data_IF_239078053305
#
_entry.id   IF_239078053305
#
_cell.length_a   1.000
_cell.length_b   1.000
_cell.length_c   1.000
_cell.angle_alpha   90.00
_cell.angle_beta   90.00
_cell.angle_gamma   90.00
#
_symmetry.space_group_name_H-M   'P 1'
#
loop_
_entity.id
_entity.type
_entity.pdbx_description
1 polymer ?
#
# COMPACT_ATOMS: atom_id res chain seq x y z
N UNK A 1 9.50 -73.57 4.17
CA UNK A 1 9.25 -72.95 5.85
C UNK A 1 10.59 -71.85 6.06
N UNK A 2 10.31 -70.75 7.10
CA UNK A 2 10.84 -70.11 7.44
C UNK A 2 11.99 -69.13 6.96
N UNK A 3 11.40 -67.86 6.98
CA UNK A 3 11.31 -66.62 8.29
C UNK A 3 12.23 -65.83 7.78
N UNK A 4 12.47 -64.59 7.47
CA UNK A 4 12.97 -63.17 7.89
C UNK A 4 14.36 -62.60 7.89
N UNK A 5 14.75 -61.83 8.37
CA UNK A 5 14.52 -60.23 7.70
C UNK A 5 15.20 -59.30 7.52
N UNK A 6 15.30 -58.19 6.13
CA UNK A 6 15.72 -56.93 6.52
C UNK A 6 15.08 -56.10 5.59
N UNK A 7 15.00 -54.72 6.62
CA UNK A 7 14.25 -53.67 5.49
C UNK A 7 15.70 -52.44 5.09
N UNK A 8 14.83 -51.78 4.83
CA UNK A 8 15.33 -49.89 4.41
C UNK A 8 16.12 -50.06 3.22
N UNK A 9 15.99 -49.06 2.67
CA UNK A 9 16.63 -47.80 2.04
C UNK A 9 16.21 -48.14 0.62
N UNK A 10 16.06 -46.70 -0.02
CA UNK A 10 15.74 -46.26 -1.61
C UNK A 10 14.34 -46.45 -2.44
N UNK A 11 13.43 -45.67 -1.86
CA UNK A 11 12.65 -45.29 -2.84
C UNK A 11 11.22 -44.39 -2.09
N UNK A 12 11.72 -43.01 -1.82
CA UNK A 12 11.71 -41.68 -1.42
C UNK A 12 12.65 -40.62 -1.78
N UNK A 13 11.89 -40.00 -3.06
CA UNK A 13 12.59 -39.51 -4.08
C UNK A 13 12.15 -39.60 -5.39
N UNK A 14 10.82 -39.87 -6.00
CA UNK A 14 10.72 -39.21 -6.33
C UNK A 14 8.94 -39.00 -6.90
N UNK A 15 8.32 -38.19 -5.87
CA UNK A 15 6.93 -37.31 -6.33
C UNK A 15 6.83 -36.22 -5.99
N UNK A 16 7.79 -35.51 -6.78
CA UNK A 16 7.39 -34.04 -7.05
C UNK A 16 6.60 -33.97 -8.47
N UNK A 17 4.82 -34.39 -8.19
CA UNK A 17 4.03 -34.53 -9.55
C UNK A 17 4.29 -33.11 -9.85
N UNK A 18 4.38 -33.39 -11.17
CA UNK A 18 5.12 -32.54 -11.87
C UNK A 18 3.18 -31.94 -12.38
N UNK A 19 2.85 -30.45 -11.63
CA UNK A 19 2.15 -29.45 -11.57
C UNK A 19 1.74 -29.50 -13.68
N UNK A 20 0.66 -30.07 -14.05
CA UNK A 20 0.79 -29.62 -15.27
C UNK A 20 0.61 -28.21 -15.82
N UNK A 21 1.73 -28.11 -16.76
CA UNK A 21 2.18 -26.89 -17.27
C UNK A 21 0.98 -25.90 -17.54
N UNK A 22 0.11 -25.90 -17.96
CA UNK A 22 -1.41 -25.80 -17.92
C UNK A 22 -2.01 -24.99 -16.34
N UNK A 23 -2.03 -25.59 -15.34
CA UNK A 23 -2.33 -25.01 -14.39
C UNK A 23 -1.19 -24.64 -13.38
N UNK A 24 0.09 -24.51 -14.06
CA UNK A 24 1.28 -23.56 -13.48
C UNK A 24 1.56 -22.06 -14.39
N UNK A 25 0.41 -22.21 -15.74
CA UNK A 25 0.20 -20.67 -16.26
C UNK A 25 -0.57 -19.76 -15.51
N UNK A 26 -1.98 -20.87 -15.23
CA UNK A 26 -3.14 -19.96 -14.57
C UNK A 26 -2.82 -19.47 -13.50
N UNK A 27 -2.05 -19.93 -12.32
CA UNK A 27 -1.70 -19.73 -11.42
C UNK A 27 -0.67 -18.42 -11.19
N UNK A 28 0.36 -18.52 -12.21
CA UNK A 28 0.95 -17.64 -12.30
C UNK A 28 0.35 -16.26 -12.71
N UNK A 29 -0.35 -16.20 -13.96
CA UNK A 29 -1.22 -15.44 -14.25
C UNK A 29 -1.94 -14.52 -13.12
N UNK A 30 -2.65 -15.44 -12.16
CA UNK A 30 -3.75 -14.97 -10.96
C UNK A 30 -2.83 -14.25 -10.21
N UNK A 31 -1.49 -14.71 -10.28
CA UNK A 31 -0.66 -13.81 -9.02
C UNK A 31 -0.03 -12.44 -9.58
N UNK A 32 0.06 -12.58 -10.97
CA UNK A 32 0.79 -11.17 -11.83
C UNK A 32 -0.38 -10.43 -11.28
N UNK A 33 -2.15 -10.50 -11.60
CA UNK A 33 -3.04 -9.68 -11.21
C UNK A 33 -2.70 -9.26 -9.68
N UNK A 34 -2.53 -10.19 -9.06
CA UNK A 34 -2.52 -10.18 -7.19
C UNK A 34 -1.18 -9.14 -6.70
N UNK A 35 -0.02 -9.07 -7.11
CA UNK A 35 1.07 -8.15 -7.57
C UNK A 35 0.86 -6.93 -8.16
N UNK A 36 -0.11 -6.72 -8.81
CA UNK A 36 -0.26 -5.55 -9.40
C UNK A 36 0.64 -5.57 -10.89
N UNK A 37 0.98 -6.17 -11.84
CA UNK A 37 2.23 -6.86 -12.71
C UNK A 37 0.97 -6.99 -13.92
N UNK A 38 0.86 -5.55 -14.58
CA UNK A 38 -0.19 -5.36 -15.46
C UNK A 38 0.53 -5.93 -17.13
N UNK A 39 1.89 -5.55 -17.10
CA UNK A 39 2.54 -5.96 -18.08
C UNK A 39 2.45 -7.79 -18.09
N UNK A 40 2.86 -8.39 -17.06
CA UNK A 40 2.56 -10.15 -16.69
C UNK A 40 1.03 -10.63 -17.36
N UNK A 41 0.07 -9.53 -16.84
CA UNK A 41 -1.17 -9.99 -17.28
C UNK A 41 -1.42 -9.58 -18.62
N UNK A 42 -1.17 -8.67 -19.37
CA UNK A 42 -1.32 -8.32 -20.81
C UNK A 42 -0.76 -9.38 -21.51
N UNK A 43 0.56 -10.03 -21.57
CA UNK A 43 1.17 -10.51 -22.01
C UNK A 43 0.72 -12.16 -22.29
N UNK A 44 0.00 -12.21 -20.88
CA UNK A 44 -0.29 -13.91 -20.91
C UNK A 44 -2.08 -13.67 -21.54
N UNK A 45 -2.63 -12.90 -21.14
CA UNK A 45 -3.70 -12.96 -21.91
C UNK A 45 -3.38 -12.61 -23.70
N UNK A 46 -2.55 -12.29 -23.80
CA UNK A 46 -2.12 -12.29 -24.95
C UNK A 46 -2.08 -13.44 -25.97
N UNK A 47 -0.99 -14.38 -25.00
CA UNK A 47 -0.40 -15.52 -25.42
C UNK A 47 -1.11 -16.70 -25.46
N UNK A 48 -2.72 -16.31 -24.20
CA UNK A 48 -4.05 -17.31 -23.84
C UNK A 48 -4.56 -16.54 -23.26
N UNK A 49 -5.75 -16.12 -24.09
CA UNK A 49 -7.27 -15.56 -23.57
C UNK A 49 -8.00 -16.15 -22.69
N UNK A 50 -7.99 -17.34 -22.72
CA UNK A 50 -8.65 -18.56 -22.22
C UNK A 50 -8.54 -18.37 -20.14
N UNK A 51 -7.15 -17.99 -20.28
CA UNK A 51 -6.67 -17.49 -18.80
C UNK A 51 -7.10 -16.21 -18.19
N UNK A 52 -8.03 -15.37 -18.97
CA UNK A 52 -9.02 -15.16 -17.89
C UNK A 52 -9.85 -15.21 -17.26
N UNK A 53 -10.71 -16.56 -17.27
CA UNK A 53 -11.20 -17.51 -16.53
C UNK A 53 -10.64 -18.34 -15.19
N UNK A 54 -9.24 -18.20 -15.17
CA UNK A 54 -7.98 -18.76 -14.64
C UNK A 54 -8.61 -18.63 -12.73
N UNK A 55 -8.63 -19.39 -12.12
CA UNK A 55 -8.91 -19.06 -10.55
C UNK A 55 -7.56 -19.61 -9.84
N UNK A 56 -6.80 -18.80 -8.52
CA UNK A 56 -6.22 -19.84 -7.94
C UNK A 56 -6.79 -21.56 -6.92
N UNK A 57 -5.95 -21.34 -5.95
CA UNK A 57 -6.11 -22.43 -5.29
C UNK A 57 -7.30 -22.20 -3.79
N UNK A 58 -7.67 -20.96 -3.80
CA UNK A 58 -8.89 -20.00 -3.13
C UNK A 58 -10.03 -19.93 -4.02
N UNK A 59 -9.92 -20.28 -5.20
CA UNK A 59 -11.03 -20.43 -6.09
C UNK A 59 -11.16 -18.07 -6.58
N UNK A 60 -10.07 -17.86 -6.27
CA UNK A 60 -10.29 -16.39 -6.72
C UNK A 60 -9.66 -16.46 -7.99
N UNK A 61 -10.29 -15.58 -9.00
CA UNK A 61 -10.14 -15.14 -10.23
C UNK A 61 -8.72 -14.08 -9.99
N UNK A 62 -8.19 -13.42 -11.45
CA UNK A 62 -7.45 -12.18 -11.41
C UNK A 62 -8.18 -11.47 -10.95
N UNK A 63 -9.25 -11.37 -11.93
CA UNK A 63 -10.27 -9.86 -11.55
C UNK A 63 -10.45 -9.78 -9.84
N UNK A 64 -10.71 -10.77 -9.57
CA UNK A 64 -10.93 -10.71 -7.49
C UNK A 64 -9.69 -10.27 -7.21
N UNK A 65 -8.39 -10.38 -7.35
CA UNK A 65 -7.07 -10.08 -6.63
C UNK A 65 -7.28 -8.72 -7.34
N UNK A 66 -7.33 -8.10 -8.86
CA UNK A 66 -7.08 -6.99 -9.02
C UNK A 66 -8.07 -5.74 -8.63
N UNK A 67 -9.30 -6.30 -8.14
CA UNK A 67 -10.35 -5.72 -7.35
C UNK A 67 -9.49 -5.15 -5.53
N UNK A 68 -9.43 -6.36 -5.07
CA UNK A 68 -8.42 -6.36 -3.68
C UNK A 68 -7.15 -5.48 -3.71
N UNK A 69 -6.69 -5.46 -4.53
CA UNK A 69 -4.98 -4.84 -4.86
C UNK A 69 -5.23 -3.44 -5.22
N UNK A 70 -6.31 -3.28 -5.89
CA UNK A 70 -6.73 -1.44 -6.50
C UNK A 70 -5.98 -1.46 -7.72
N UNK A 71 -5.67 -2.58 -8.02
CA UNK A 71 -5.12 -2.69 -9.48
C UNK A 71 -6.32 -1.98 -10.44
N UNK A 72 -7.00 -1.07 -10.75
CA UNK A 72 -7.90 -0.42 -11.71
C UNK A 72 -7.78 -0.56 -12.83
N UNK A 73 -6.57 -0.71 -13.57
CA UNK A 73 -6.15 -0.38 -14.73
C UNK A 73 -5.92 -2.17 -14.95
N UNK A 74 -5.73 -2.96 -14.50
CA UNK A 74 -5.36 -4.58 -14.71
C UNK A 74 -7.03 -4.80 -14.51
N UNK A 75 -8.01 -4.31 -13.63
CA UNK A 75 -9.46 -4.70 -13.48
C UNK A 75 -10.20 -4.65 -14.24
N UNK A 76 -9.85 -2.93 -15.25
CA UNK A 76 -10.60 -2.46 -16.63
C UNK A 76 -10.26 -3.77 -17.92
N UNK A 77 -8.92 -4.35 -17.93
CA UNK A 77 -8.06 -4.68 -18.64
C UNK A 77 -9.25 -6.10 -18.77
N UNK A 78 -9.13 -7.22 -17.78
CA UNK A 78 -9.81 -8.16 -17.25
C UNK A 78 -11.31 -7.79 -17.75
N UNK A 79 -12.26 -6.78 -17.57
CA UNK A 79 -13.57 -6.58 -17.72
C UNK A 79 -13.44 -7.04 -18.71
N UNK A 80 -12.44 -5.93 -19.91
CA UNK A 80 -13.14 -5.46 -21.44
C UNK A 80 -12.38 -7.18 -22.10
N UNK A 81 -11.42 -8.05 -21.31
CA UNK A 81 -11.34 -9.29 -21.87
C UNK A 81 -12.40 -10.23 -21.54
N UNK A 82 -13.05 -10.25 -21.14
CA UNK A 82 -14.40 -10.88 -21.08
C UNK A 82 -14.33 -11.80 -19.47
N UNK A 83 -13.70 -11.36 -18.49
CA UNK A 83 -13.81 -12.23 -17.07
C UNK A 83 -14.94 -12.01 -16.88
N UNK A 84 -15.33 -13.10 -16.40
CA UNK A 84 -16.42 -13.20 -14.95
C UNK A 84 -17.06 -13.01 -14.20
N UNK A 85 -17.83 -12.12 -14.19
CA UNK A 85 -17.92 -11.07 -13.11
C UNK A 85 -19.02 -11.69 -11.64
N UNK A 86 -19.65 -12.70 -12.20
CA UNK A 86 -20.89 -13.43 -11.17
C UNK A 86 -19.52 -14.66 -10.71
N UNK A 87 -18.53 -15.00 -10.82
CA UNK A 87 -17.96 -16.20 -10.45
C UNK A 87 -17.56 -15.51 -8.63
N UNK A 88 -17.60 -16.47 -7.36
CA UNK A 88 -17.84 -16.52 -6.26
C UNK A 88 -16.26 -17.02 -5.87
N UNK A 89 -15.73 -15.90 -5.23
CA UNK A 89 -14.42 -16.56 -4.12
C UNK A 89 -15.10 -17.81 -2.90
N UNK A 90 -14.09 -17.59 -2.08
CA UNK A 90 -13.52 -18.69 -0.92
C UNK A 90 -15.08 -17.73 -0.04
N UNK A 91 -15.38 -16.45 0.00
CA UNK A 91 -15.92 -16.46 1.48
C UNK A 91 -17.60 -16.16 0.72
N UNK A 92 -17.73 -16.92 -0.64
CA UNK A 92 -19.00 -16.52 -1.51
C UNK A 92 -19.60 -15.49 -2.31
N UNK A 93 -18.55 -14.40 -2.37
CA UNK A 93 -18.68 -12.92 -2.45
C UNK A 93 -18.40 -12.99 -4.02
N UNK A 94 -19.02 -12.12 -4.90
CA UNK A 94 -19.09 -11.98 -6.38
C UNK A 94 -17.69 -10.53 -5.90
N UNK A 95 -17.19 -10.51 -7.32
CA UNK A 95 -16.01 -9.40 -7.44
C UNK A 95 -16.75 -7.95 -7.11
N UNK A 96 -18.50 -8.01 -7.43
CA UNK A 96 -18.87 -6.91 -6.89
C UNK A 96 -18.96 -6.58 -5.49
N UNK A 97 -18.77 -7.24 -4.16
CA UNK A 97 -18.89 -6.93 -3.12
C UNK A 97 -17.20 -6.68 -2.71
N UNK A 98 -16.37 -7.10 -3.68
CA UNK A 98 -14.98 -6.38 -3.18
C UNK A 98 -15.00 -4.99 -4.42
N UNK A 99 -15.45 -4.51 -5.07
CA UNK A 99 -15.55 -3.60 -5.56
C UNK A 99 -16.43 -2.52 -4.82
N UNK A 100 -17.27 -3.32 -4.27
CA UNK A 100 -18.25 -1.96 -2.99
C UNK A 100 -17.17 -2.39 -1.81
N UNK A 101 -16.07 -2.55 -1.56
CA UNK A 101 -15.32 -2.30 -0.27
C UNK A 101 -14.82 -1.24 -0.86
N UNK A 102 -14.74 -0.35 -1.95
CA UNK A 102 -14.17 0.97 -2.56
C UNK A 102 -15.21 1.96 -2.62
N UNK A 103 -14.79 3.30 -2.58
CA UNK A 103 -15.84 4.48 -3.25
C UNK A 103 -15.60 4.61 -4.90
N UNK A 104 -15.93 3.49 -5.89
CA UNK A 104 -15.83 3.99 -6.85
C UNK A 104 -16.75 3.23 -7.70
N UNK A 105 -17.66 4.37 -8.03
CA UNK A 105 -18.89 4.05 -8.80
C UNK A 105 -18.38 3.49 -10.19
N UNK A 106 -17.09 4.38 -10.62
CA UNK A 106 -17.43 3.79 -12.00
C UNK A 106 -16.80 2.43 -11.94
N UNK A 107 -16.08 1.83 -11.11
CA UNK A 107 -15.72 0.23 -11.34
C UNK A 107 -17.29 -0.57 -10.95
N UNK A 108 -18.26 -0.03 -10.24
CA UNK A 108 -19.30 -1.00 -10.22
C UNK A 108 -20.05 -0.60 -11.47
N UNK A 109 -20.00 0.53 -12.04
CA UNK A 109 -20.70 0.76 -13.13
C UNK A 109 -20.47 -0.16 -14.69
N UNK A 110 -18.84 -0.41 -14.57
CA UNK A 110 -18.49 -1.28 -15.28
C UNK A 110 -18.59 -2.53 -15.21
N UNK A 111 -18.94 -3.09 -13.89
CA UNK A 111 -19.61 -4.69 -13.81
C UNK A 111 -20.48 -4.71 -13.71
N UNK A 112 -21.62 -4.00 -13.94
CA UNK A 112 -23.51 -3.76 -14.49
C UNK A 112 -23.21 -3.31 -16.10
N UNK A 113 -22.12 -3.03 -16.77
CA UNK A 113 -22.09 -3.05 -18.27
C UNK A 113 -21.82 -4.67 -18.39
N UNK A 114 -20.82 -4.98 -18.03
CA UNK A 114 -20.63 -6.35 -18.09
C UNK A 114 -21.01 -7.49 -17.56
N UNK A 115 -22.78 -7.44 -17.40
CA UNK A 115 -23.86 -7.75 -16.27
C UNK A 115 -23.39 -8.49 -15.07
N UNK A 116 -22.91 -7.83 -14.63
CA UNK A 116 -22.94 -8.40 -12.96
C UNK A 116 -24.22 -8.68 -12.04
N UNK A 117 -24.40 -9.47 -11.69
CA UNK A 117 -25.88 -9.77 -10.73
C UNK A 117 -25.64 -8.87 -8.95
N UNK A 118 -26.56 -7.93 -8.91
CA UNK A 118 -26.88 -7.27 -7.49
C UNK A 118 -27.20 -8.18 -6.89
N UNK A 119 -27.98 -8.83 -6.74
CA UNK A 119 -28.64 -10.10 -5.48
C UNK A 119 -28.20 -10.75 -5.54
N UNK A 120 -26.45 -11.28 -5.47
CA UNK A 120 -25.87 -12.37 -4.76
C UNK A 120 -25.85 -12.08 -3.14
N UNK A 121 -25.60 -12.71 -2.77
CA UNK A 121 -25.48 -12.92 -1.42
C UNK A 121 -24.07 -13.97 -0.79
N UNK A 122 -23.43 -13.42 -0.28
CA UNK A 122 -22.24 -14.21 0.03
C UNK A 122 -22.61 -15.25 1.18
N UNK A 123 -21.06 -15.89 1.81
CA UNK A 123 -21.84 -17.06 2.86
C UNK A 123 -22.50 -16.63 4.27
N UNK A 124 -22.42 -15.10 4.22
CA UNK A 124 -23.06 -14.62 5.59
C UNK A 124 -24.15 -13.92 5.42
N UNK A 125 -24.97 -13.99 3.87
CA UNK A 125 -25.78 -13.72 3.33
C UNK A 125 -25.65 -12.09 2.97
N UNK A 126 -24.99 -11.37 3.10
CA UNK A 126 -24.47 -9.84 2.50
C UNK A 126 -24.78 -9.95 1.11
N UNK A 127 -25.30 -9.24 1.11
CA UNK A 127 -25.33 -7.99 -0.42
C UNK A 127 -24.20 -7.35 -0.92
N UNK A 128 -24.31 -6.65 -1.75
CA UNK A 128 -23.20 -5.91 -1.89
C UNK A 128 -23.51 -4.30 -1.38
N UNK A 129 -24.58 -4.30 -1.38
CA UNK A 129 -25.18 -2.81 -0.57
C UNK A 129 -24.66 -3.02 1.02
N UNK A 130 -25.24 -4.36 1.77
CA UNK A 130 -24.62 -3.99 2.71
C UNK A 130 -22.83 -3.94 3.06
N UNK A 131 -22.18 -3.90 2.18
CA UNK A 131 -20.66 -4.09 2.11
C UNK A 131 -20.54 -2.26 1.93
N UNK A 132 -21.42 -2.10 0.80
CA UNK A 132 -20.82 -0.21 0.77
C UNK A 132 -21.26 0.46 2.05
N UNK A 133 -22.41 0.01 2.24
CA UNK A 133 -22.90 0.46 3.96
C UNK A 133 -21.70 0.21 5.06
N UNK A 134 -21.57 -1.16 4.87
CA UNK A 134 -20.25 -1.00 6.09
C UNK A 134 -19.12 0.11 5.87
N UNK A 135 -18.85 0.49 4.54
CA UNK A 135 -17.50 0.95 4.14
C UNK A 135 -17.75 1.96 4.03
N UNK A 136 -19.39 3.00 4.42
CA UNK A 136 -19.27 4.52 4.20
C UNK A 136 -19.20 4.86 2.71
N UNK A 137 -19.31 3.72 1.84
CA UNK A 137 -19.01 4.35 -0.06
C UNK A 137 -20.49 4.62 -0.49
N UNK A 138 -20.71 5.96 -0.24
CA UNK A 138 -21.92 6.67 -0.07
C UNK A 138 -22.60 6.65 -1.75
N UNK A 139 -21.63 7.05 -2.53
CA UNK A 139 -21.74 7.28 -3.87
C UNK A 139 -22.02 5.87 -5.08
N UNK A 140 -20.95 4.90 -4.27
CA UNK A 140 -21.53 3.33 -4.39
C UNK A 140 -23.13 2.41 -3.68
N UNK A 141 -23.43 2.84 -2.60
CA UNK A 141 -25.10 2.73 -2.28
C UNK A 141 -25.95 3.75 -3.13
N UNK A 142 -25.72 4.41 -3.20
CA UNK A 142 -26.73 5.77 -4.05
C UNK A 142 -26.81 4.71 -5.88
N UNK A 143 -25.72 4.37 -6.50
CA UNK A 143 -25.36 3.78 -7.71
C UNK A 143 -26.63 2.05 -7.45
N UNK A 144 -26.05 1.73 -6.20
CA UNK A 144 -27.00 0.06 -6.41
C UNK A 144 -28.38 0.27 -6.03
N UNK A 145 -28.86 1.65 -5.37
CA UNK A 145 -30.02 1.31 -4.83
C UNK A 145 -30.73 2.20 -6.46
N UNK A 146 -30.35 2.87 -7.03
CA UNK A 146 -30.52 3.40 -8.16
C UNK A 146 -30.91 2.03 -9.46
N UNK A 147 -29.65 0.78 -9.48
CA UNK A 147 -29.86 -0.42 -9.88
C UNK A 147 -30.72 -1.11 -9.33
N UNK A 148 -31.55 -0.92 -8.36
CA UNK A 148 -32.15 -1.77 -8.05
C UNK A 148 -31.92 -2.64 -6.63
N UNK A 149 -30.91 -2.67 -6.13
CA UNK A 149 -30.57 -3.03 -4.85
C UNK A 149 -31.71 -3.23 -3.88
N UNK A 150 -32.10 -4.13 -3.50
CA UNK A 150 -32.89 -4.00 -2.28
C UNK A 150 -32.72 -3.08 -1.06
N UNK A 151 -33.02 -2.11 -0.03
CA UNK A 151 -32.39 -2.29 0.93
C UNK A 151 -32.18 -2.29 2.45
N UNK A 152 -33.49 -3.49 2.01
CA UNK A 152 -33.77 -4.34 3.22
C UNK A 152 -33.64 -5.54 3.37
N UNK A 153 -32.54 -6.09 1.87
CA UNK A 153 -32.09 -7.13 2.14
C UNK A 153 -31.49 -7.67 3.62
N UNK A 154 -31.58 -8.62 4.27
CA UNK A 154 -31.26 -9.03 5.45
C UNK A 154 -30.20 -10.18 5.32
N UNK A 155 -29.14 -10.06 6.25
CA UNK A 155 -28.21 -11.18 6.01
C UNK A 155 -28.67 -12.69 6.83
N UNK A 156 -27.89 -13.44 6.76
CA UNK A 156 -28.34 -14.82 7.79
C UNK A 156 -28.76 -14.42 9.43
N UNK A 157 -28.06 -13.68 9.84
CA UNK A 157 -28.16 -12.61 11.25
C UNK A 157 -29.38 -11.86 11.26
N UNK A 158 -30.07 -11.70 10.31
CA UNK A 158 -31.31 -10.86 9.91
C UNK A 158 -31.28 -9.39 9.76
N UNK A 159 -30.08 -8.97 9.90
CA UNK A 159 -29.27 -7.45 9.39
C UNK A 159 -29.46 -7.15 8.27
N UNK A 160 -30.28 -6.25 8.41
CA UNK A 160 -30.72 -4.75 7.21
C UNK A 160 -29.50 -4.19 7.12
N UNK A 161 -29.45 -3.32 5.70
CA UNK A 161 -28.57 -2.69 5.07
C UNK A 161 -28.42 -1.65 6.48
N UNK A 162 -29.65 -1.21 7.24
CA UNK A 162 -29.46 -0.15 7.74
C UNK A 162 -29.03 -0.28 9.40
N UNK A 163 -29.33 -1.79 9.63
CA UNK A 163 -28.23 -2.35 10.80
C UNK A 163 -27.18 -2.20 10.24
N UNK A 164 -26.41 -2.41 9.37
CA UNK A 164 -24.69 -2.40 8.78
C UNK A 164 -24.68 -0.69 9.20
N UNK A 165 -25.31 -0.15 8.43
CA UNK A 165 -24.79 1.42 8.55
C UNK A 165 -24.87 1.95 10.22
N UNK A 166 -26.05 1.57 10.78
CA UNK A 166 -26.17 2.49 12.16
C UNK A 166 -24.32 1.83 12.81
N UNK A 167 -24.09 0.34 13.23
CA UNK A 167 -23.15 -0.05 13.25
C UNK A 167 -22.01 0.34 13.02
N UNK A 168 -21.92 0.66 11.90
CA UNK A 168 -20.66 1.25 10.91
C UNK A 168 -20.50 2.92 11.63
N UNK A 169 -21.46 3.44 11.93
CA UNK A 169 -21.75 4.88 12.40
C UNK A 169 -21.44 5.87 11.34
N UNK A 170 -22.43 5.43 10.11
CA UNK A 170 -22.51 5.70 8.47
C UNK A 170 -23.74 6.67 8.59
N UNK A 171 -23.54 8.03 9.15
CA UNK A 171 -25.10 8.33 9.36
C UNK A 171 -25.51 9.34 8.11
N UNK A 172 -24.53 9.57 7.14
CA UNK A 172 -24.67 10.04 5.39
C UNK A 172 -25.45 8.49 4.65
N UNK A 173 -25.32 7.42 5.31
CA UNK A 173 -25.95 6.12 4.76
C UNK A 173 -27.05 5.98 5.12
N UNK A 174 -27.07 6.29 6.65
CA UNK A 174 -28.19 6.12 7.22
C UNK A 174 -29.24 7.19 6.25
N UNK A 175 -29.47 7.91 6.23
CA UNK A 175 -29.96 8.84 5.39
C UNK A 175 -30.46 8.46 4.11
N UNK A 176 -29.63 8.25 3.40
CA UNK A 176 -29.92 7.76 2.31
C UNK A 176 -30.57 6.42 2.02
N UNK A 177 -30.26 5.60 3.02
CA UNK A 177 -31.29 4.24 2.73
C UNK A 177 -32.67 4.50 3.57
N UNK A 178 -32.85 5.18 4.37
CA UNK A 178 -34.19 5.84 4.52
C UNK A 178 -34.68 6.70 4.01
N UNK A 179 -34.35 7.61 2.75
CA UNK A 179 -34.63 8.47 1.68
C UNK A 179 -35.34 7.07 0.33
N UNK A 180 -34.18 6.64 0.58
CA UNK A 180 -34.47 4.99 -0.52
C UNK A 180 -35.33 3.90 0.02
N UNK A 181 -36.09 4.17 1.20
CA UNK A 181 -37.43 3.28 1.57
C UNK A 181 -37.27 2.18 2.26
N UNK A 182 -35.78 2.13 3.15
CA UNK A 182 -35.40 0.81 3.78
C UNK A 182 -35.96 1.23 5.59
N UNK A 183 -36.61 0.13 5.81
CA UNK A 183 -37.82 0.23 6.90
C UNK A 183 -36.42 0.12 8.25
N UNK A 184 -36.74 1.28 8.75
CA UNK A 184 -36.03 1.38 10.10
C UNK A 184 -37.14 0.29 11.28
N UNK A 185 -37.94 0.01 10.94
CA UNK A 185 -38.84 -1.03 12.04
C UNK A 185 -38.31 -2.22 12.10
N UNK A 186 -37.80 -2.38 10.82
CA UNK A 186 -37.43 -4.16 10.80
C UNK A 186 -36.43 -4.60 11.95
N UNK A 187 -36.92 -5.72 12.38
CA UNK A 187 -35.61 -6.04 13.39
C UNK A 187 -34.92 -7.43 13.05
N UNK A 188 -33.70 -7.16 13.55
CA UNK A 188 -32.78 -8.77 13.57
C UNK A 188 -33.34 -9.61 14.06
N UNK A 189 -32.46 -10.58 13.81
CA UNK A 189 -33.11 -12.38 14.69
C UNK A 189 -32.69 -11.78 16.14
N UNK A 190 -31.73 -10.99 16.64
CA UNK A 190 -32.08 -10.74 18.00
C UNK A 190 -32.96 -9.86 18.57
N UNK A 191 -33.70 -9.57 18.08
CA UNK A 191 -35.05 -8.92 18.06
C UNK A 191 -34.55 -7.33 18.44
N UNK A 192 -33.37 -6.64 17.72
CA UNK A 192 -32.82 -5.62 17.81
C UNK A 192 -33.09 -4.60 16.75
N UNK A 193 -33.49 -3.55 16.50
CA UNK A 193 -33.65 -2.32 16.45
C UNK A 193 -33.06 -1.88 15.33
N UNK A 194 -32.07 -1.28 14.01
CA UNK A 194 -31.21 -0.78 13.54
C UNK A 194 -30.18 0.56 14.37
N UNK A 195 -31.55 1.41 15.20
CA UNK A 195 -30.71 2.37 15.96
C UNK A 195 -30.39 1.89 16.78
N UNK A 196 -30.42 0.76 17.94
CA UNK A 196 -30.20 0.07 19.24
C UNK A 196 -28.57 -0.63 18.66
N UNK A 197 -27.92 -0.48 17.66
CA UNK A 197 -26.87 -1.00 17.62
C UNK A 197 -25.78 0.43 16.74
N UNK A 198 -26.54 1.98 17.31
CA UNK A 198 -25.98 3.11 16.52
C UNK A 198 -24.55 3.01 17.57
N UNK A 199 -23.23 3.15 16.53
CA UNK A 199 -21.92 3.40 16.78
C UNK A 199 -21.49 4.67 17.20
N UNK A 200 -21.92 4.98 18.64
CA UNK A 200 -21.19 6.42 18.32
C UNK A 200 -19.19 6.49 18.72
N UNK A 201 -18.89 7.14 18.09
CA UNK A 201 -17.24 6.90 17.80
C UNK A 201 -16.82 8.38 19.42
N UNK A 202 -15.75 7.86 19.41
CA UNK A 202 -14.89 8.98 20.50
C UNK A 202 -14.49 10.05 19.79
N UNK A 203 -14.89 11.19 20.47
CA UNK A 203 -14.21 12.44 20.13
C UNK A 203 -13.05 12.44 19.57
N UNK A 204 -12.37 13.07 18.71
CA UNK A 204 -11.29 13.38 18.11
C UNK A 204 -10.28 13.97 19.33
N UNK A 205 -9.13 14.06 19.28
CA UNK A 205 -7.78 14.73 20.15
C UNK A 205 -7.01 15.08 19.20
N UNK A 206 -6.10 15.83 19.67
CA UNK A 206 -5.35 16.98 18.47
C UNK A 206 -4.16 16.42 18.86
N UNK A 207 -3.61 16.05 17.50
CA UNK A 207 -2.13 15.06 18.14
C UNK A 207 -1.04 16.08 17.15
N UNK A 208 -0.31 16.69 17.73
CA UNK A 208 0.95 17.64 16.61
C UNK A 208 1.27 17.03 15.43
N UNK A 209 1.04 17.23 14.02
CA UNK A 209 1.16 16.91 12.90
C UNK A 209 2.62 16.34 12.88
N UNK A 210 3.55 16.67 13.29
CA UNK A 210 4.93 16.43 13.33
C UNK A 210 5.06 15.26 14.05
N UNK A 211 4.27 14.55 15.09
CA UNK A 211 4.28 13.60 15.47
C UNK A 211 3.73 12.65 14.88
N UNK A 212 2.35 12.55 14.11
CA UNK A 212 2.13 11.47 13.15
C UNK A 212 3.21 10.46 12.35
N UNK A 213 4.36 10.82 12.00
CA UNK A 213 5.70 10.55 11.37
C UNK A 213 6.12 9.28 12.24
N UNK A 214 5.80 9.39 13.97
CA UNK A 214 6.15 8.07 14.60
C UNK A 214 5.99 7.02 14.46
N UNK A 215 4.34 7.24 14.06
CA UNK A 215 3.43 5.95 13.83
C UNK A 215 3.69 5.09 12.22
N UNK A 216 4.72 6.01 11.42
CA UNK A 216 4.43 5.54 10.09
C UNK A 216 5.69 3.98 9.78
N UNK A 217 4.95 3.19 9.80
CA UNK A 217 5.86 2.01 8.99
C UNK A 217 5.05 0.77 8.52
N UNK A 218 5.72 -0.67 8.57
CA UNK A 218 4.94 -2.00 7.78
C UNK A 218 5.25 -2.26 9.26
N UNK A 219 4.08 -3.22 9.63
CA UNK A 219 3.68 -3.75 10.67
C UNK A 219 3.09 -5.40 10.48
N UNK A 220 4.66 -6.24 10.94
CA UNK A 220 4.09 -7.17 10.73
C UNK A 220 3.36 -8.37 11.21
N UNK A 221 2.15 -8.94 11.00
CA UNK A 221 0.85 -9.54 11.73
C UNK A 221 1.38 -11.26 11.57
N UNK A 222 1.86 -11.38 10.52
CA UNK A 222 2.26 -12.82 9.97
C UNK A 222 3.33 -12.85 9.03
N UNK A 223 3.43 -13.31 8.62
CA UNK A 223 4.43 -13.73 7.32
C UNK A 223 4.00 -13.49 5.93
N UNK A 224 2.60 -13.35 5.76
CA UNK A 224 2.33 -12.81 4.52
C UNK A 224 1.26 -12.12 4.97
N UNK A 225 1.02 -11.25 5.97
CA UNK A 225 0.41 -10.55 6.22
C UNK A 225 0.72 -8.91 7.10
N UNK A 226 0.89 -7.92 6.74
CA UNK A 226 1.44 -6.33 7.59
C UNK A 226 0.25 -5.73 7.00
N UNK A 227 0.44 -4.69 8.07
CA UNK A 227 -0.58 -3.58 8.16
C UNK A 227 0.70 -2.36 7.35
N UNK A 228 0.26 -1.53 6.65
CA UNK A 228 1.12 -0.31 5.85
C UNK A 228 0.28 1.11 6.91
N UNK A 229 1.09 1.30 7.43
CA UNK A 229 0.65 3.29 8.06
C UNK A 229 1.69 4.32 7.51
N UNK A 230 1.15 5.25 7.07
CA UNK A 230 1.57 6.58 6.54
C UNK A 230 0.89 7.46 6.54
N UNK A 231 1.39 8.66 6.49
CA UNK A 231 0.89 9.99 6.70
C UNK A 231 0.73 10.52 5.50
N UNK A 232 -0.90 10.85 4.81
CA UNK A 232 -1.14 12.03 3.50
C UNK A 232 -1.56 12.84 3.97
N UNK A 233 -1.24 14.13 3.82
CA UNK A 233 -1.34 15.64 4.20
C UNK A 233 -1.19 15.62 5.81
N UNK A 234 -2.40 15.53 6.55
CA UNK A 234 -2.45 15.99 7.77
C UNK A 234 -3.39 14.81 8.83
N UNK A 235 -3.14 13.53 8.21
CA UNK A 235 -3.85 12.41 8.68
C UNK A 235 -3.15 11.45 8.55
N UNK A 236 -3.44 10.66 9.29
CA UNK A 236 -2.49 9.14 9.21
C UNK A 236 -3.40 7.81 8.83
N UNK A 237 -3.03 7.03 7.98
CA UNK A 237 -3.87 6.22 7.23
C UNK A 237 -3.24 4.55 7.27
N UNK A 238 -3.81 3.88 7.67
CA UNK A 238 -4.05 2.93 7.37
C UNK A 238 -4.22 1.73 6.64
N UNK A 239 -3.69 1.11 5.93
CA UNK A 239 -3.78 -0.02 4.69
C UNK A 239 -3.98 -1.23 5.14
N UNK A 240 -4.91 -1.93 5.13
CA UNK A 240 -5.11 -3.71 5.23
C UNK A 240 -6.24 -3.88 3.63
N UNK A 241 -7.18 -3.75 3.91
CA UNK A 241 -7.88 -3.65 2.23
C UNK A 241 -7.95 -2.44 1.73
N UNK A 242 -7.56 -1.90 1.59
CA UNK A 242 -8.33 -0.29 1.06
C UNK A 242 -7.69 0.83 2.50
N UNK A 243 -7.04 1.98 1.47
CA UNK A 243 -6.86 2.99 2.89
C UNK A 243 -7.41 3.58 3.37
N UNK A 244 -7.43 3.38 5.13
CA UNK A 244 -8.41 3.68 6.04
C UNK A 244 -8.01 5.12 6.60
N UNK A 245 -8.40 6.91 6.59
CA UNK A 245 -7.88 7.64 7.51
C UNK A 245 -8.20 7.35 8.56
N UNK A 246 -7.29 7.27 9.78
CA UNK A 246 -6.75 7.36 11.58
C UNK A 246 -6.95 8.51 11.89
N UNK A 247 -8.39 8.96 12.86
CA UNK A 247 -8.52 10.04 13.34
C UNK A 247 -7.95 9.49 14.84
N UNK A 248 -6.96 10.67 15.79
CA UNK A 248 -6.81 10.40 17.13
C UNK A 248 -7.63 10.20 18.04
N UNK A 249 -7.89 9.30 18.74
CA UNK A 249 -9.06 10.01 19.84
C UNK A 249 -8.35 9.31 21.01
N UNK A 250 -7.02 9.81 21.66
CA UNK A 250 -6.15 9.37 22.57
C UNK A 250 -4.83 9.82 22.15
N UNK A 251 -3.49 9.68 23.14
CA UNK A 251 -2.11 9.67 22.23
C UNK A 251 -1.33 8.80 21.36
N UNK A 252 -1.69 7.53 21.40
CA UNK A 252 -1.30 6.53 20.95
C UNK A 252 -2.14 5.63 20.28
N UNK A 253 -3.65 6.22 20.15
CA UNK A 253 -4.88 5.39 20.32
C UNK A 253 -5.98 6.07 19.17
N UNK A 254 -6.03 5.60 18.09
CA UNK A 254 -6.88 6.18 16.93
C UNK A 254 -8.10 5.06 16.58
N UNK A 255 -8.98 5.62 16.01
CA UNK A 255 -9.80 5.07 14.96
C UNK A 255 -10.09 4.81 13.74
N UNK A 256 -10.40 4.01 12.62
CA UNK A 256 -10.11 4.29 11.74
C UNK A 256 -11.89 5.16 11.28
N UNK A 257 -11.91 5.80 10.09
CA UNK A 257 -12.50 6.60 9.52
C UNK A 257 -13.73 5.67 9.10
N UNK A 258 -13.59 4.75 8.04
CA UNK A 258 -14.43 4.09 7.45
C UNK A 258 -14.81 2.53 8.24
N UNK A 259 -13.75 2.11 8.81
CA UNK A 259 -14.08 0.81 9.40
C UNK A 259 -14.51 1.16 10.59
N UNK A 260 -15.28 0.88 11.35
CA UNK A 260 -15.03 0.55 13.22
C UNK A 260 -13.89 -0.26 14.24
N UNK A 261 -12.70 -0.08 13.32
CA UNK A 261 -11.68 -0.88 13.65
C UNK A 261 -10.92 0.67 14.68
N UNK A 262 -10.81 -0.02 15.98
CA UNK A 262 -9.72 1.24 17.13
C UNK A 262 -8.78 0.19 16.94
N UNK A 263 -7.55 1.33 16.83
CA UNK A 263 -5.75 1.02 16.52
C UNK A 263 -5.10 1.60 18.07
N UNK A 264 -4.05 0.68 18.63
CA UNK A 264 -3.66 0.89 19.58
C UNK A 264 -1.99 1.08 18.96
N UNK A 265 -1.24 2.00 19.20
CA UNK A 265 0.48 1.58 18.79
C UNK A 265 0.98 1.96 20.38
N UNK A 266 1.45 0.54 20.43
CA UNK A 266 2.15 0.28 22.01
C UNK A 266 4.11 0.67 21.53
N UNK A 267 4.51 1.63 22.41
CA UNK A 267 6.05 1.99 22.82
C UNK A 267 6.68 0.67 23.62
N UNK A 268 7.73 1.16 23.15
CA UNK A 268 8.97 0.75 24.05
C UNK A 268 9.10 1.32 25.13
N UNK A 269 10.10 0.66 26.26
CA UNK A 269 11.09 1.44 27.65
C UNK A 269 11.18 2.85 27.27
N UNK A 270 12.00 2.85 25.46
CA UNK A 270 12.74 4.34 25.75
C UNK A 270 11.39 5.24 24.52
N UNK A 271 10.33 4.95 24.48
CA UNK A 271 8.91 5.95 24.31
C UNK A 271 9.08 5.84 22.62
N UNK A 272 9.91 4.73 22.12
CA UNK A 272 9.87 4.29 20.18
C UNK A 272 8.61 3.60 19.82
N UNK A 273 7.74 4.09 18.92
CA UNK A 273 6.45 3.06 18.70
C UNK A 273 6.87 2.01 18.12
N UNK A 274 6.81 0.78 18.75
CA UNK A 274 7.11 -0.90 18.04
C UNK A 274 6.14 -1.72 17.76
N UNK A 275 4.69 -1.74 18.06
CA UNK A 275 3.89 -2.47 17.56
C UNK A 275 2.26 -1.97 17.64
N UNK A 276 1.68 -2.43 16.67
CA UNK A 276 0.79 -2.11 16.48
C UNK A 276 -0.66 -3.02 17.11
N UNK A 277 -1.49 -2.57 17.77
CA UNK A 277 -2.97 -3.23 17.61
C UNK A 277 -4.20 -2.87 17.40
N UNK A 278 -4.85 -4.00 16.33
CA UNK A 278 -5.79 -3.32 15.66
C UNK A 278 -6.79 -4.65 16.24
N UNK A 279 -7.81 -3.65 16.82
CA UNK A 279 -8.93 -4.31 17.34
C UNK A 279 -10.36 -4.26 16.12
N UNK A 280 -10.21 -5.50 15.70
CA UNK A 280 -11.63 -5.76 14.43
C UNK A 280 -13.18 -5.80 15.42
N UNK A 281 -14.34 -5.73 14.61
CA UNK A 281 -15.13 -5.84 15.64
C UNK A 281 -15.62 -7.77 16.50
N UNK A 282 -14.66 -8.60 15.85
CA UNK A 282 -14.66 -9.83 16.39
C UNK A 282 -13.40 -10.23 17.06
N UNK A 283 -12.35 -9.59 17.17
CA UNK A 283 -11.13 -10.06 16.82
C UNK A 283 -10.05 -8.90 17.52
N UNK A 284 -9.03 -9.02 18.15
CA UNK A 284 -7.83 -8.47 18.14
C UNK A 284 -6.88 -9.05 17.18
N UNK A 285 -5.88 -8.07 16.41
CA UNK A 285 -4.80 -9.09 15.93
C UNK A 285 -3.75 -7.82 16.81
N UNK A 286 -2.65 -8.38 16.45
CA UNK A 286 -1.04 -8.11 16.95
C UNK A 286 0.03 -7.85 15.70
N UNK A 287 0.84 -7.28 15.55
CA UNK A 287 1.80 -6.80 14.17
C UNK A 287 2.90 -5.91 15.35
N UNK A 288 4.25 -6.32 14.83
CA UNK A 288 5.20 -5.91 15.33
C UNK A 288 5.66 -4.93 14.01
N UNK A 289 6.30 -3.97 14.31
CA UNK A 289 6.60 -2.88 13.59
C UNK A 289 8.21 -3.59 13.43
N UNK A 290 8.12 -3.49 12.09
CA UNK A 290 9.55 -4.16 10.78
C UNK A 290 10.40 -3.12 10.84
N UNK A 291 11.90 -3.65 11.23
CA UNK A 291 13.04 -2.15 11.32
C UNK A 291 13.27 -2.73 10.19
N UNK A 292 12.81 -0.87 9.75
CA UNK A 292 13.18 -0.12 8.09
C UNK A 292 13.97 0.74 8.57
N UNK A 293 14.36 1.30 7.56
CA UNK A 293 15.37 2.47 8.30
C UNK A 293 14.28 3.97 7.92
N UNK A 294 14.66 4.54 8.98
CA UNK A 294 13.86 5.70 9.65
C UNK A 294 14.77 7.03 8.97
N UNK A 295 14.26 7.55 8.06
CA UNK A 295 15.42 8.78 7.07
C UNK A 295 14.87 10.12 7.58
N UNK A 296 15.70 10.25 8.98
CA UNK A 296 15.53 11.00 10.05
C UNK A 296 15.91 12.48 8.91
N UNK A 297 16.88 12.45 8.49
CA UNK A 297 17.23 13.45 7.49
C UNK A 297 16.65 14.37 6.89
N UNK A 298 15.06 14.20 6.92
CA UNK A 298 13.87 14.85 5.95
C UNK A 298 14.02 16.27 7.44
N UNK A 299 13.83 16.01 8.57
CA UNK A 299 13.50 16.94 9.36
C UNK A 299 14.66 18.06 9.57
N UNK A 300 15.97 17.56 9.95
CA UNK A 300 17.20 18.14 10.06
C UNK A 300 17.26 18.79 8.84
N UNK A 301 17.31 18.47 7.55
CA UNK A 301 18.04 18.95 6.62
C UNK A 301 17.30 20.23 6.07
N UNK A 302 15.75 19.71 6.43
CA UNK A 302 15.27 21.16 6.26
C UNK A 302 15.52 22.51 6.14
N UNK A 303 16.15 22.33 7.61
CA UNK A 303 16.93 23.60 8.27
C UNK A 303 17.66 24.34 7.60
N UNK A 304 18.53 23.27 6.52
CA UNK A 304 19.89 23.97 5.80
C UNK A 304 18.97 24.11 4.24
N UNK A 305 17.95 23.52 4.22
CA UNK A 305 17.56 23.84 2.69
C UNK A 305 16.19 24.39 2.60
N UNK A 306 15.78 25.13 3.20
CA UNK A 306 14.62 26.06 3.49
C UNK A 306 14.17 26.80 2.29
N UNK A 307 14.18 26.30 1.28
CA UNK A 307 13.50 26.84 -0.32
C UNK A 307 12.47 27.20 -0.46
N UNK A 308 11.68 27.81 -0.52
CA UNK A 308 10.27 27.55 -1.00
C UNK A 308 10.24 27.13 -2.57
N UNK A 309 10.73 27.55 -3.11
CA UNK A 309 11.14 27.25 -4.82
C UNK A 309 11.15 25.49 -5.00
N UNK A 310 11.22 24.96 -4.24
CA UNK A 310 11.33 23.36 -5.03
C UNK A 310 10.72 21.96 -3.84
N UNK A 311 10.22 22.34 -2.99
CA UNK A 311 9.70 21.68 -1.95
C UNK A 311 10.84 20.76 -1.37
N UNK A 312 9.88 19.65 -0.93
CA UNK A 312 10.39 18.44 -0.06
C UNK A 312 11.44 17.56 -1.01
N UNK A 313 12.54 17.86 -1.42
CA UNK A 313 13.23 17.01 -2.11
C UNK A 313 12.97 15.45 -1.98
N UNK A 314 12.85 14.89 -0.77
CA UNK A 314 12.95 13.86 -0.39
C UNK A 314 11.64 12.94 -0.77
N UNK A 315 10.54 13.90 -0.85
CA UNK A 315 9.21 13.79 -1.36
C UNK A 315 8.54 13.54 -2.93
N UNK A 316 9.54 14.43 -3.57
CA UNK A 316 9.70 14.24 -5.08
C UNK A 316 10.44 13.46 -5.35
N UNK A 317 11.72 12.74 -4.81
CA UNK A 317 12.82 11.83 -5.05
C UNK A 317 11.86 10.27 -4.78
N UNK A 318 11.41 10.41 -3.61
CA UNK A 318 10.71 9.04 -3.87
C UNK A 318 9.27 8.78 -4.82
N UNK A 319 8.38 10.10 -5.11
CA UNK A 319 7.46 9.97 -6.33
C UNK A 319 8.34 9.88 -7.55
N UNK A 320 9.59 9.42 -8.02
CA UNK A 320 9.80 9.08 -9.46
C UNK A 320 9.75 7.70 -8.99
N UNK A 321 9.79 7.71 -10.62
CA UNK A 321 9.20 5.90 -10.80
C UNK A 321 10.46 5.54 -10.99
N UNK A 322 11.77 5.92 -10.89
CA UNK A 322 12.99 5.26 -10.90
C UNK A 322 13.39 4.79 -9.09
N UNK A 323 13.09 5.79 -8.52
CA UNK A 323 13.48 5.33 -6.76
C UNK A 323 12.16 4.33 -6.52
N UNK A 324 10.72 4.42 -6.67
CA UNK A 324 9.49 3.35 -6.60
C UNK A 324 10.20 2.10 -7.27
N UNK A 325 10.93 2.43 -8.75
CA UNK A 325 11.61 0.84 -8.80
C UNK A 325 12.58 0.11 -7.59
N UNK A 326 13.49 1.68 -7.32
CA UNK A 326 14.33 1.37 -6.00
C UNK A 326 13.93 0.95 -4.97
N UNK A 327 12.91 1.30 -4.20
CA UNK A 327 12.31 1.33 -2.91
C UNK A 327 11.85 -0.80 -3.44
N UNK A 328 11.78 -1.18 -4.50
CA UNK A 328 11.35 -1.90 -4.38
C UNK A 328 12.85 -3.05 -5.38
N UNK A 329 14.19 -2.91 -4.57
CA UNK A 329 15.22 -2.96 -5.08
C UNK A 329 16.10 -4.31 -5.66
N UNK A 330 15.36 -5.36 -6.20
CA UNK A 330 15.63 -6.54 -6.38
C UNK A 330 14.46 -7.13 -7.40
N UNK A 331 13.61 -6.16 -8.44
CA UNK A 331 13.11 -6.17 -9.12
C UNK A 331 14.04 -6.78 -10.39
N UNK A 332 13.61 -7.67 -11.26
CA UNK A 332 13.85 -8.08 -12.54
C UNK A 332 14.07 -6.94 -13.89
N UNK A 333 12.66 -5.92 -13.10
CA UNK A 333 12.30 -4.73 -14.00
C UNK A 333 13.75 -3.57 -13.99
N UNK A 334 14.09 -3.29 -12.98
CA UNK A 334 15.31 -2.53 -12.61
C UNK A 334 16.68 -2.94 -13.56
N UNK A 335 16.85 -4.52 -13.44
CA UNK A 335 17.86 -5.39 -13.71
C UNK A 335 17.55 -4.94 -15.46
N UNK A 336 16.51 -5.60 -15.77
CA UNK A 336 16.36 -5.18 -16.79
C UNK A 336 16.79 -3.72 -17.47
N UNK A 337 16.50 -2.89 -16.81
CA UNK A 337 16.37 -1.48 -17.65
C UNK A 337 17.65 -0.40 -17.69
N UNK A 338 18.31 -1.29 -16.32
CA UNK A 338 19.91 -0.89 -16.32
C UNK A 338 20.97 -2.02 -17.99
N UNK A 339 20.72 -3.30 -17.72
CA UNK A 339 20.98 -3.84 -18.73
C UNK A 339 21.14 -3.39 -20.28
N UNK A 340 19.95 -2.59 -20.13
CA UNK A 340 19.47 -1.93 -21.95
C UNK A 340 20.25 -1.09 -22.07
N UNK A 341 21.17 -0.08 -21.10
CA UNK A 341 21.59 1.03 -21.05
C UNK A 341 23.11 1.15 -21.94
N UNK A 342 23.68 1.53 -22.93
CA UNK A 342 24.73 1.09 -23.58
C UNK A 342 26.25 1.32 -22.40
N UNK A 343 25.72 1.92 -21.29
CA UNK A 343 27.04 2.29 -20.40
C UNK A 343 27.32 1.44 -19.12
N UNK A 344 26.39 0.22 -19.29
CA UNK A 344 25.73 -0.34 -18.19
C UNK A 344 26.10 -1.80 -18.73
N UNK A 345 25.70 -1.91 -19.88
CA UNK A 345 25.52 -3.51 -20.68
C UNK A 345 27.09 -4.70 -19.76
N UNK A 346 27.89 -4.03 -19.26
CA UNK A 346 28.73 -4.60 -19.11
C UNK A 346 28.80 -5.42 -17.60
N UNK A 347 27.45 -5.22 -17.20
CA UNK A 347 28.04 -5.17 -15.75
C UNK A 347 27.18 -6.98 -15.16
N UNK A 348 28.23 -7.26 -14.45
CA UNK A 348 27.82 -8.57 -14.57
C UNK A 348 27.40 -8.99 -13.17
N UNK A 349 27.20 -8.05 -12.29
CA UNK A 349 26.23 -7.53 -11.01
C UNK A 349 26.28 -6.13 -10.93
N UNK A 350 24.73 -5.96 -10.87
CA UNK A 350 24.43 -4.47 -11.61
C UNK A 350 24.41 -3.82 -9.77
N UNK A 351 23.88 -5.27 -8.40
CA UNK A 351 23.80 -4.91 -7.27
C UNK A 351 24.83 -4.64 -6.38
N UNK A 352 26.06 -4.44 -7.07
CA UNK A 352 27.41 -4.38 -6.32
C UNK A 352 28.20 -3.56 -6.68
N UNK A 353 27.86 -2.59 -8.20
CA UNK A 353 28.52 -1.99 -8.90
C UNK A 353 27.96 -0.22 -8.32
N UNK A 354 29.59 -0.03 -7.93
CA UNK A 354 29.35 1.69 -7.62
C UNK A 354 29.21 2.38 -8.65
N UNK A 355 28.97 2.30 -9.99
CA UNK A 355 27.88 3.27 -10.99
C UNK A 355 26.47 3.24 -11.23
N UNK A 356 26.21 2.00 -10.59
CA UNK A 356 24.57 1.97 -10.42
C UNK A 356 24.32 3.27 -8.97
N UNK A 357 24.90 3.03 -8.37
CA UNK A 357 25.25 3.57 -7.04
C UNK A 357 25.05 5.31 -7.18
N UNK A 358 26.04 5.90 -8.36
CA UNK A 358 25.71 7.09 -8.76
C UNK A 358 24.14 7.39 -9.69
N UNK A 359 23.81 6.39 -10.60
CA UNK A 359 22.54 6.26 -10.91
C UNK A 359 21.33 6.52 -9.95
N UNK A 360 21.88 6.03 -8.95
CA UNK A 360 20.73 5.41 -7.93
C UNK A 360 21.07 6.94 -6.82
N UNK A 361 21.45 7.50 -6.80
CA UNK A 361 21.53 8.72 -5.72
C UNK A 361 21.16 9.81 -6.31
N UNK A 362 21.43 10.45 -7.31
CA UNK A 362 20.63 11.74 -8.22
C UNK A 362 19.63 11.27 -9.29
N UNK A 363 19.82 10.52 -10.14
CA UNK A 363 19.19 10.12 -11.51
C UNK A 363 18.89 11.51 -12.14
N UNK A 364 18.99 12.28 -11.42
CA UNK A 364 18.82 14.01 -12.72
C UNK A 364 20.18 14.13 -13.56
N UNK A 365 21.20 13.66 -13.65
CA UNK A 365 22.31 13.28 -14.62
C UNK A 365 22.21 12.39 -15.90
N UNK A 366 21.03 11.24 -15.21
CA UNK A 366 21.14 10.96 -16.67
C UNK A 366 19.41 11.24 -17.63
N UNK A 367 20.44 11.45 -18.90
CA UNK A 367 19.69 12.33 -20.14
C UNK A 367 18.27 11.77 -20.18
N UNK A 368 18.55 9.85 -20.20
CA UNK A 368 17.42 8.59 -20.50
C UNK A 368 16.91 8.85 -18.94
N UNK A 369 16.63 9.09 -18.06
CA UNK A 369 15.66 9.17 -16.94
C UNK A 369 14.26 9.32 -17.01
N UNK A 370 13.27 7.86 -16.48
CA UNK A 370 11.75 8.01 -16.40
C UNK A 370 11.82 8.81 -15.55
N UNK A 371 11.09 9.99 -15.49
CA UNK A 371 10.40 10.58 -14.22
C UNK A 371 8.96 10.69 -14.25
N UNK A 372 7.94 10.37 -12.87
CA UNK A 372 6.52 10.83 -13.26
C UNK A 372 6.51 12.28 -13.92
N UNK A 373 5.36 12.47 -14.70
CA UNK A 373 5.18 13.53 -15.59
C UNK A 373 5.06 14.96 -14.36
N UNK A 374 5.38 14.99 -13.49
CA UNK A 374 5.32 15.94 -12.02
C UNK A 374 6.15 16.11 -11.46
N UNK A 375 7.46 15.60 -12.27
CA UNK A 375 8.87 15.50 -11.29
C UNK A 375 9.75 16.46 -12.51
N UNK A 376 10.39 17.12 -11.85
CA UNK A 376 11.38 18.49 -12.64
C UNK A 376 12.73 18.06 -12.28
N UNK A 377 13.97 17.73 -13.48
CA UNK A 377 15.25 17.47 -13.27
C UNK A 377 15.91 17.53 -12.05
N UNK A 378 15.40 18.90 -11.61
CA UNK A 378 16.14 19.44 -10.65
C UNK A 378 15.95 18.39 -8.66
N UNK A 379 14.98 18.12 -9.20
CA UNK A 379 14.31 17.64 -7.45
C UNK A 379 14.93 16.21 -7.38
N UNK A 380 16.12 15.77 -7.73
CA UNK A 380 16.57 14.40 -7.55
C UNK A 380 17.83 13.80 -6.74
N UNK A 381 18.51 14.60 -6.07
CA UNK A 381 19.48 14.37 -5.00
C UNK A 381 19.24 13.56 -3.92
N UNK A 382 19.41 12.46 -3.31
CA UNK A 382 18.88 11.04 -2.05
C UNK A 382 20.84 12.05 -1.09
N UNK A 383 20.52 11.80 0.28
CA UNK A 383 21.66 12.12 0.96
C UNK A 383 22.59 11.08 1.28
N UNK A 384 22.25 9.71 1.19
CA UNK A 384 22.96 8.94 1.31
C UNK A 384 24.19 9.11 0.10
N UNK A 385 23.87 9.36 -0.98
CA UNK A 385 24.62 10.15 -2.21
C UNK A 385 26.39 11.16 -1.66
N UNK A 386 25.83 11.98 -0.60
CA UNK A 386 26.54 13.19 -0.58
C UNK A 386 27.06 13.00 1.02
N UNK A 387 26.09 11.82 1.88
CA UNK A 387 26.61 12.02 3.06
C UNK A 387 27.37 10.47 3.15
N UNK A 388 27.42 9.68 2.39
CA UNK A 388 28.00 8.18 2.34
C UNK A 388 26.20 7.17 2.89
N UNK A 389 27.22 6.13 2.63
CA UNK A 389 26.07 4.46 2.75
C UNK A 389 25.66 4.68 4.55
N UNK A 390 24.60 4.64 4.81
CA UNK A 390 24.70 4.59 6.34
C UNK A 390 23.03 5.02 6.82
N UNK A 391 21.96 4.34 6.88
CA UNK A 391 20.89 4.07 7.56
C UNK A 391 20.90 4.27 8.91
N UNK A 392 21.85 4.16 9.81
CA UNK A 392 21.86 4.69 11.61
C UNK A 392 21.85 5.51 11.82
N UNK A 393 22.35 7.00 10.81
CA UNK A 393 21.73 7.81 11.21
C UNK A 393 20.66 8.36 11.92
N UNK A 394 19.81 7.70 12.95
CA UNK A 394 18.49 8.09 12.93
C UNK A 394 18.46 8.79 13.81
N UNK A 395 19.43 9.68 14.67
CA UNK A 395 19.17 10.66 15.87
C UNK A 395 19.49 11.94 15.59
N UNK A 396 17.93 13.05 15.69
CA UNK A 396 18.33 13.86 15.66
C UNK A 396 19.48 14.28 16.14
N UNK A 397 19.85 14.04 17.04
CA UNK A 397 21.25 14.85 18.12
C UNK A 397 21.84 14.32 17.10
N UNK A 398 22.11 13.33 16.64
CA UNK A 398 23.90 12.85 15.75
C UNK A 398 23.23 13.95 14.88
N UNK A 399 22.40 14.19 14.27
CA UNK A 399 22.26 14.58 12.91
C UNK A 399 22.40 15.89 12.97
N UNK A 400 21.84 16.79 14.37
CA UNK A 400 22.45 17.97 14.00
C UNK A 400 23.44 18.30 14.89
N UNK A 401 24.24 17.67 14.96
CA UNK A 401 25.69 17.38 15.74
C UNK A 401 27.05 17.17 14.87
N UNK A 402 27.67 18.15 14.03
CA UNK A 402 28.65 17.85 12.96
C UNK A 402 29.79 16.80 13.68
N UNK A 403 30.31 16.82 15.06
CA UNK A 403 31.39 15.84 15.54
C UNK A 403 30.65 14.45 15.46
N UNK A 404 29.66 14.18 16.17
CA UNK A 404 28.80 13.42 16.51
C UNK A 404 28.22 12.28 15.50
N UNK A 405 28.23 13.48 14.20
CA UNK A 405 27.70 12.77 13.04
C UNK A 405 29.10 11.86 12.05
N UNK A 406 29.92 12.57 12.53
CA UNK A 406 31.11 12.56 11.84
C UNK A 406 31.77 10.99 12.30
N UNK A 407 31.67 10.85 13.63
CA UNK A 407 31.86 9.88 14.57
C UNK A 407 31.09 8.54 14.32
N UNK A 408 29.68 8.64 13.92
CA UNK A 408 29.36 7.60 13.80
C UNK A 408 29.30 6.89 12.17
N UNK A 409 30.39 7.49 11.61
CA UNK A 409 30.43 7.22 10.43
C UNK A 409 30.39 7.82 9.22
N UNK A 410 29.28 9.15 9.20
CA UNK A 410 28.68 10.44 8.02
C UNK A 410 29.95 10.91 7.68
N UNK A 411 29.67 11.26 6.38
CA UNK A 411 30.37 12.08 5.69
C UNK A 411 29.76 13.62 5.40
N UNK A 412 30.72 14.40 5.65
CA UNK A 412 30.42 15.93 5.56
C UNK A 412 31.22 15.54 3.63
N UNK A 413 30.26 15.82 2.77
CA UNK A 413 30.75 16.69 1.52
C UNK A 413 31.51 17.56 0.94
N UNK A 414 32.38 17.37 0.80
CA UNK A 414 33.69 18.47 -0.16
C UNK A 414 33.06 19.04 -1.37
N UNK A 415 34.10 20.09 -1.34
CA UNK A 415 33.60 20.42 -3.10
C UNK A 415 33.53 19.60 -4.20
N UNK A 416 34.93 18.68 -4.08
CA UNK A 416 35.37 18.30 -5.03
C UNK A 416 34.27 16.53 -5.38
N UNK A 417 33.58 16.46 -3.78
CA UNK A 417 32.72 15.13 -3.91
C UNK A 417 31.41 16.08 -4.43
N UNK A 418 30.86 17.14 -4.31
CA UNK A 418 29.63 17.85 -4.83
C UNK A 418 29.56 18.34 -6.24
N UNK A 419 30.92 18.61 -7.22
CA UNK A 419 31.09 19.01 -8.11
C UNK A 419 30.88 17.72 -9.06
N UNK A 420 31.93 16.73 -8.46
CA UNK A 420 31.95 15.23 -9.28
C UNK A 420 30.24 14.92 -8.81
N UNK A 421 29.33 15.61 -8.42
CA UNK A 421 27.95 14.94 -8.44
C UNK A 421 27.30 16.08 -9.37
N UNK A 422 27.77 16.82 -9.51
CA UNK A 422 26.75 18.24 -9.80
C UNK A 422 27.67 18.86 -11.31
N UNK A 423 27.71 18.08 -12.37
CA UNK A 423 28.62 18.37 -13.47
C UNK A 423 28.20 18.89 -14.22
N UNK A 424 27.19 18.97 -14.53
CA UNK A 424 25.71 19.80 -15.26
C UNK A 424 25.45 21.09 -14.77
N UNK A 425 26.26 22.05 -15.47
CA UNK A 425 25.78 23.66 -15.24
C UNK A 425 24.18 23.87 -15.42
N UNK A 426 23.10 23.09 -16.17
CA UNK A 426 22.43 23.54 -16.97
C UNK A 426 21.17 23.23 -16.36
N UNK A 427 21.14 22.33 -15.31
CA UNK A 427 20.47 21.60 -14.19
C UNK A 427 20.75 22.00 -12.76
N UNK A 428 22.01 22.83 -12.46
CA UNK A 428 22.33 22.76 -10.88
C UNK A 428 23.38 24.14 -10.95
N UNK A 429 22.55 24.78 -10.06
CA UNK A 429 23.63 25.95 -10.32
C UNK A 429 24.70 26.30 -9.33
N UNK A 430 25.97 25.31 -9.68
CA UNK A 430 26.96 24.77 -8.53
C UNK A 430 27.29 26.26 -7.88
N UNK A 431 27.56 27.46 -8.25
CA UNK A 431 28.24 28.47 -7.48
C UNK A 431 26.96 29.28 -6.33
N UNK A 432 26.34 28.98 -7.12
CA UNK A 432 24.82 29.88 -6.63
C UNK A 432 24.29 28.90 -4.90
N UNK A 433 24.32 27.92 -5.33
CA UNK A 433 24.32 26.44 -3.98
C UNK A 433 25.28 26.14 -3.29
N UNK A 434 26.42 25.67 -4.50
CA UNK A 434 27.76 25.46 -2.87
C UNK A 434 28.13 25.98 -1.76
N UNK A 435 27.86 27.45 -1.70
CA UNK A 435 28.03 28.40 -0.16
C UNK A 435 26.48 28.32 0.21
N UNK A 436 25.67 27.83 0.45
CA UNK A 436 24.41 27.28 1.15
C UNK A 436 24.62 26.08 1.96
N UNK A 437 25.19 25.33 0.66
CA UNK A 437 25.36 23.31 0.97
C UNK A 437 26.80 23.28 1.91
N UNK A 438 27.56 23.96 1.46
CA UNK A 438 29.22 24.19 2.12
C UNK A 438 28.80 23.87 3.52
N UNK A 439 29.30 22.94 4.17
CA UNK A 439 29.08 23.07 6.10
C UNK A 439 30.63 23.73 6.09
N UNK A 440 30.75 25.12 5.87
CA UNK A 440 31.49 25.74 6.59
C UNK A 440 31.92 25.65 7.86
N UNK A 441 33.17 25.87 8.32
CA UNK A 441 33.55 26.57 9.82
C UNK A 441 32.81 27.81 10.13
N UNK A 442 31.83 27.53 11.09
CA UNK A 442 31.35 28.82 11.38
C UNK A 442 32.24 29.69 12.22
N UNK A 443 32.70 30.76 11.27
CA UNK A 443 33.09 31.90 11.42
C UNK A 443 32.22 32.54 12.04
N UNK A 444 33.16 32.75 13.50
CA UNK A 444 32.47 33.01 14.74
C UNK A 444 30.61 34.08 14.70
N UNK A 445 29.48 33.64 15.34
CA UNK A 445 28.88 34.84 15.46
C UNK A 445 28.63 34.29 16.60
N UNK A 446 28.98 35.18 18.06
CA UNK A 446 28.38 35.49 19.26
C UNK A 446 26.64 35.41 19.68
#
# INVERSE_FOLDING_TARGET
MKKSVAIIALAAWALLAAVPVCAQGAREFVAAARRGDENAVRRALEADPDLVSATDALGMTALDWAATGEHWHIFRQLVAAGAPVNGVGFDGGTVMHRVCHYDRPDMVELLFEAGADIAVQNQWGRAPLHVAARRGCREVAELLLARGADPDAATREGWTTLHVAYRAGQPELVELLLAAGADAGKRDNAGKLPAEYSFQRPPAVEIEAAKLYEYQGLYDVSEDFHFKVWVAGEVLKLKDFGADEMYPTGPDSFYCRSEPWSVVFNRDEAGAVREIEVQFLRRAVRGSRRNHPQYVGSKECRACHLGEAHGNPYLRWISSRHAAAYWRLATDWSLFLALQRPYFQDMKNPRGDGRCLLCHSTAAQDPDALFAGTFEVGEGVGCEACHGPGSLYRDPAIMSDREGFVAAGGRVPDEDTCRSCHRNPDRFQFEEWWPRIAHGESEGSG
#
